data_IF_597671121817
#
_entry.id   IF_597671121817
#
_cell.length_a   1.000
_cell.length_b   1.000
_cell.length_c   1.000
_cell.angle_alpha   90.00
_cell.angle_beta   90.00
_cell.angle_gamma   90.00
#
_symmetry.space_group_name_H-M   'P 1'
#
loop_
_entity.id
_entity.type
_entity.pdbx_description
1 polymer ?
#
# COMPACT_ATOMS: atom_id res chain seq x y z
N UNK A 1 -12.65 -15.71 4.19
CA UNK A 1 -11.55 -14.57 4.41
C UNK A 1 -11.00 -13.76 3.32
N UNK A 2 -11.49 -13.22 2.79
CA UNK A 2 -11.21 -12.17 1.14
C UNK A 2 -9.83 -11.66 1.54
N UNK A 3 -8.77 -11.99 0.75
CA UNK A 3 -7.07 -11.20 0.49
C UNK A 3 -7.11 -10.63 -0.18
N UNK A 4 -6.63 -9.19 -0.82
CA UNK A 4 -6.86 -8.39 -1.44
C UNK A 4 -5.27 -7.98 -1.37
N UNK A 5 -4.67 -8.51 -2.71
CA UNK A 5 -3.51 -8.35 -3.14
C UNK A 5 -3.13 -6.79 -3.27
N UNK A 6 -2.42 -6.35 -2.80
CA UNK A 6 -2.02 -4.57 -2.72
C UNK A 6 -0.82 -4.50 -4.02
N UNK A 7 -1.27 -4.09 -5.37
CA UNK A 7 0.11 -4.08 -6.36
C UNK A 7 0.31 -2.64 -6.31
N UNK A 8 1.75 -2.78 -5.80
CA UNK A 8 2.61 -1.08 -5.64
C UNK A 8 2.14 -0.24 -7.11
N UNK A 9 1.39 0.99 -7.30
CA UNK A 9 1.32 1.49 -8.37
C UNK A 9 2.16 2.30 -8.98
N UNK A 10 2.84 1.75 -10.58
CA UNK A 10 3.77 2.45 -10.89
C UNK A 10 4.37 3.87 -10.78
N UNK A 11 5.42 3.33 -10.15
CA UNK A 11 5.92 5.28 -9.53
C UNK A 11 6.54 6.01 -11.12
N UNK A 12 5.52 6.78 -11.81
CA UNK A 12 6.43 7.37 -12.67
C UNK A 12 7.44 6.52 -13.95
N UNK A 13 7.32 6.72 -14.80
CA UNK A 13 8.10 6.47 -16.05
C UNK A 13 9.37 5.89 -15.52
N UNK A 14 10.20 6.54 -14.57
CA UNK A 14 11.51 6.04 -14.17
C UNK A 14 11.80 5.79 -12.68
N UNK A 15 11.01 5.66 -11.62
CA UNK A 15 11.15 5.45 -10.70
C UNK A 15 10.81 3.77 -10.54
N UNK A 16 11.60 3.04 -10.38
CA UNK A 16 11.19 1.41 -10.40
C UNK A 16 10.97 0.66 -8.96
N UNK A 17 11.88 1.72 -7.95
CA UNK A 17 12.04 1.53 -6.45
C UNK A 17 11.43 2.79 -5.49
N UNK A 18 10.28 2.48 -4.73
CA UNK A 18 10.18 3.18 -3.68
C UNK A 18 10.18 2.74 -2.36
N UNK A 19 10.67 3.38 -1.62
CA UNK A 19 10.86 3.00 -0.14
C UNK A 19 9.76 3.61 0.41
N UNK A 20 9.34 2.77 0.91
CA UNK A 20 8.18 3.13 1.72
C UNK A 20 8.59 3.86 3.58
N UNK A 21 7.96 4.97 3.32
CA UNK A 21 8.35 5.60 4.72
C UNK A 21 7.43 5.11 6.07
N UNK A 22 6.27 4.77 5.41
CA UNK A 22 5.32 4.22 6.65
C UNK A 22 4.05 3.82 6.08
N UNK A 23 3.81 2.46 7.23
CA UNK A 23 2.78 1.52 7.03
C UNK A 23 2.01 2.00 8.22
N UNK A 24 0.85 2.12 7.40
CA UNK A 24 -0.65 2.96 8.26
C UNK A 24 -1.54 1.85 9.01
N UNK A 25 -1.23 0.50 8.00
CA UNK A 25 -1.73 -0.87 8.71
C UNK A 25 -1.10 -1.90 9.07
N UNK A 26 -1.41 -2.76 9.43
CA UNK A 26 -0.80 -3.54 10.29
C UNK A 26 -1.75 -5.44 9.38
N UNK A 27 -1.13 -6.77 9.40
CA UNK A 27 -1.76 -7.44 9.35
C UNK A 27 -3.00 -7.72 10.62
N UNK A 28 -4.34 -7.54 9.99
CA UNK A 28 -5.32 -8.24 10.75
C UNK A 28 -6.23 -6.96 10.87
N UNK A 29 -5.76 -5.87 10.63
CA UNK A 29 -6.35 -4.70 10.78
C UNK A 29 -7.49 -4.55 9.81
N UNK A 30 -8.67 -4.11 9.82
CA UNK A 30 -9.83 -3.26 9.37
C UNK A 30 -9.39 -2.27 8.11
N UNK A 31 -9.24 -2.84 7.05
CA UNK A 31 -9.01 -2.07 6.06
C UNK A 31 -10.61 -1.55 5.27
N UNK A 32 -10.56 0.13 5.37
CA UNK A 32 -11.92 0.96 4.86
C UNK A 32 -11.96 1.51 3.45
N UNK A 33 -13.13 2.13 2.68
CA UNK A 33 -12.60 2.64 1.70
C UNK A 33 -11.93 3.78 1.63
N UNK A 34 -11.44 4.40 1.25
CA UNK A 34 -10.78 5.91 1.03
C UNK A 34 -9.44 5.98 2.21
N UNK A 35 -9.09 4.83 3.04
CA UNK A 35 -8.30 4.75 3.96
C UNK A 35 -7.34 4.65 3.31
N UNK A 36 -5.96 4.77 3.80
CA UNK A 36 -4.28 5.09 3.38
C UNK A 36 -3.88 3.76 3.96
N UNK A 37 -3.04 3.03 3.27
CA UNK A 37 -2.37 1.30 3.69
C UNK A 37 -1.09 2.30 3.85
N UNK A 38 -0.99 2.70 2.88
CA UNK A 38 1.22 2.64 2.90
C UNK A 38 1.44 4.01 2.33
N UNK A 39 2.38 4.89 2.68
CA UNK A 39 3.35 5.90 2.36
C UNK A 39 4.56 5.38 1.63
N UNK A 40 5.03 6.10 0.69
CA UNK A 40 6.17 6.00 -0.03
C UNK A 40 6.26 7.06 -0.43
#
# INVERSE_FOLDING_TARGET
>A
MAQVDVEMPKMGESITEGTVIAWHKQPGDRVEQDEILLEI
#
